data_IF_186441334175
#
_entry.id   IF_186441334175
#
_cell.length_a   1.000
_cell.length_b   1.000
_cell.length_c   1.000
_cell.angle_alpha   90.00
_cell.angle_beta   90.00
_cell.angle_gamma   90.00
#
_symmetry.space_group_name_H-M   'P 1'
#
loop_
_entity.id
_entity.type
_entity.pdbx_description
1 polymer ?
#
# COMPACT_ATOMS: atom_id res chain seq x y z
N UNK A 1 14.36 18.31 22.95
CA UNK A 1 13.53 17.49 21.63
C UNK A 1 13.81 15.78 21.80
N UNK A 2 12.51 15.61 22.07
CA UNK A 2 12.12 14.33 22.27
C UNK A 2 12.07 13.03 21.69
N UNK A 3 12.57 11.83 21.91
CA UNK A 3 12.99 10.65 20.81
C UNK A 3 11.95 10.33 19.67
N UNK A 4 10.34 10.81 20.43
CA UNK A 4 9.29 11.07 19.30
C UNK A 4 10.21 12.12 17.75
N UNK A 5 10.85 13.06 17.97
CA UNK A 5 11.17 13.92 16.80
C UNK A 5 12.07 13.45 16.23
N UNK A 6 13.17 12.64 16.96
CA UNK A 6 14.23 11.77 15.77
C UNK A 6 13.12 10.36 15.19
N UNK A 7 12.68 9.97 15.67
CA UNK A 7 11.87 8.78 14.69
C UNK A 7 11.45 9.30 13.41
N UNK A 8 10.36 10.57 14.17
CA UNK A 8 9.34 10.77 12.61
C UNK A 8 10.46 11.93 11.41
N UNK A 9 11.36 12.28 11.71
CA UNK A 9 13.19 12.97 10.63
C UNK A 9 13.31 11.73 9.96
N UNK A 10 13.79 10.55 10.99
CA UNK A 10 14.30 9.59 10.15
C UNK A 10 13.20 8.75 9.06
N UNK A 11 12.12 8.92 9.56
CA UNK A 11 11.00 8.33 8.83
C UNK A 11 10.76 9.55 7.36
N UNK A 12 10.74 10.52 7.40
CA UNK A 12 10.56 11.25 6.80
C UNK A 12 11.82 11.33 5.77
N UNK A 13 13.41 11.22 6.16
CA UNK A 13 14.12 11.35 5.32
C UNK A 13 14.18 10.12 4.40
N UNK A 14 13.88 8.66 4.89
CA UNK A 14 13.44 7.76 4.29
C UNK A 14 12.17 7.63 3.17
N UNK A 15 11.09 8.16 3.42
CA UNK A 15 10.34 9.17 2.46
C UNK A 15 10.61 9.60 0.83
N UNK A 16 11.93 10.67 1.47
CA UNK A 16 12.38 11.60 0.70
C UNK A 16 13.27 10.72 -0.23
N UNK A 17 14.50 9.76 0.42
CA UNK A 17 15.29 8.77 -0.41
C UNK A 17 14.33 8.04 -0.96
N UNK A 18 13.54 7.47 -0.95
CA UNK A 18 12.69 6.31 -1.39
C UNK A 18 11.78 6.62 -2.72
N UNK A 19 11.32 8.49 -2.53
CA UNK A 19 10.90 8.54 -3.59
C UNK A 19 11.97 9.99 -4.49
N UNK A 20 12.78 9.86 -4.12
CA UNK A 20 13.99 10.56 -4.62
C UNK A 20 13.94 10.49 -6.16
N UNK A 21 14.00 9.53 -6.78
CA UNK A 21 13.90 9.25 -8.20
C UNK A 21 12.73 9.67 -8.77
N UNK A 22 11.66 9.71 -8.11
CA UNK A 22 10.18 10.14 -8.42
C UNK A 22 10.00 11.89 -8.43
N UNK A 23 10.27 12.26 -7.39
CA UNK A 23 10.69 13.64 -7.47
C UNK A 23 11.36 14.47 -8.71
N UNK A 24 12.79 13.91 -7.89
CA UNK A 24 13.74 14.34 -9.72
C UNK A 24 12.85 14.58 -11.11
N UNK A 25 12.01 13.55 -11.25
CA UNK A 25 11.55 13.38 -12.68
C UNK A 25 10.46 13.72 -12.64
N UNK A 26 9.32 13.86 -11.82
CA UNK A 26 8.19 14.35 -11.82
C UNK A 26 8.02 16.23 -11.38
N UNK A 27 8.54 16.58 -10.86
CA UNK A 27 9.08 17.76 -10.33
C UNK A 27 9.99 19.03 -11.38
N UNK A 28 11.31 18.40 -11.81
CA UNK A 28 11.83 19.02 -12.74
C UNK A 28 10.92 19.20 -13.63
N UNK A 29 10.02 17.90 -14.32
CA UNK A 29 9.12 18.43 -15.59
C UNK A 29 7.92 19.30 -14.86
N UNK A 30 6.87 19.13 -13.99
CA UNK A 30 6.02 20.42 -13.58
C UNK A 30 6.77 21.69 -13.40
N UNK A 31 8.03 21.98 -13.06
CA UNK A 31 8.59 23.24 -12.89
C UNK A 31 9.31 23.69 -14.35
N UNK A 32 9.40 22.77 -15.14
CA UNK A 32 9.58 23.33 -16.65
C UNK A 32 8.35 23.49 -17.52
N UNK A 33 7.24 23.07 -17.58
CA UNK A 33 5.76 23.12 -17.54
C UNK A 33 5.36 24.33 -17.55
N UNK A 34 5.73 24.91 -15.96
CA UNK A 34 5.43 26.23 -15.55
C UNK A 34 6.20 27.10 -15.89
N UNK A 35 7.29 27.10 -16.24
CA UNK A 35 8.77 27.99 -16.14
C UNK A 35 8.29 29.03 -17.22
N UNK A 36 8.46 30.23 -16.75
CA UNK A 36 8.29 31.44 -17.92
C UNK A 36 7.20 31.62 -17.89
N UNK A 37 5.88 31.13 -17.41
CA UNK A 37 4.55 31.67 -17.75
C UNK A 37 3.96 32.32 -17.11
N UNK A 38 3.21 33.08 -17.49
CA UNK A 38 2.15 34.10 -16.21
C UNK A 38 0.93 33.83 -16.15
N UNK A 39 0.20 32.90 -16.92
CA UNK A 39 -1.60 32.21 -16.68
C UNK A 39 -1.09 30.82 -17.11
N UNK A 40 -2.61 30.33 -16.48
CA UNK A 40 -2.49 28.72 -16.84
C UNK A 40 -3.70 28.75 -18.17
N UNK A 41 -3.20 28.37 -19.01
CA UNK A 41 -3.64 27.95 -21.06
C UNK A 41 -3.71 26.78 -21.16
N UNK A 42 -4.18 26.20 -21.82
CA UNK A 42 -4.68 25.17 -22.47
C UNK A 42 -3.05 24.27 -22.48
N UNK A 43 -2.42 25.00 -23.24
CA UNK A 43 -1.16 24.22 -22.98
C UNK A 43 -0.26 24.10 -22.16
N UNK A 44 -0.46 24.86 -21.27
CA UNK A 44 0.07 24.47 -19.55
C UNK A 44 -0.71 23.22 -18.79
N UNK A 45 -1.88 22.98 -19.16
CA UNK A 45 -2.65 22.17 -18.56
C UNK A 45 -2.39 20.49 -19.76
N UNK A 46 -2.07 20.72 -21.25
CA UNK A 46 -1.56 19.51 -21.64
C UNK A 46 0.10 19.00 -21.45
N UNK A 47 0.60 20.05 -21.04
CA UNK A 47 2.25 19.94 -20.46
C UNK A 47 1.80 19.36 -18.93
N UNK A 48 1.13 19.70 -18.17
CA UNK A 48 0.51 18.63 -16.73
C UNK A 48 0.17 17.38 -17.00
N UNK A 49 -0.84 17.15 -18.10
CA UNK A 49 -1.43 15.66 -18.45
C UNK A 49 -0.05 15.05 -18.99
N UNK A 50 0.53 15.74 -20.17
CA UNK A 50 1.68 14.51 -20.16
C UNK A 50 2.98 14.09 -18.80
N UNK A 51 3.08 14.97 -18.11
CA UNK A 51 3.46 14.85 -16.63
C UNK A 51 3.03 13.77 -16.45
N UNK A 52 2.19 14.02 -15.60
CA UNK A 52 1.21 12.73 -14.94
C UNK A 52 0.85 11.78 -15.63
N UNK A 53 0.49 11.59 -16.80
CA UNK A 53 0.58 10.10 -17.47
C UNK A 53 2.42 9.67 -17.71
N UNK A 54 3.53 10.66 -17.48
CA UNK A 54 4.78 9.85 -17.73
C UNK A 54 4.99 9.52 -16.36
N UNK A 55 4.03 9.79 -15.61
CA UNK A 55 4.47 9.16 -14.08
C UNK A 55 3.80 8.22 -13.60
N UNK A 56 2.95 7.64 -14.26
CA UNK A 56 2.24 6.72 -14.21
C UNK A 56 0.96 6.81 -13.28
N UNK A 57 0.86 7.88 -12.77
CA UNK A 57 -0.71 8.66 -12.80
C UNK A 57 -1.82 7.64 -13.32
N UNK A 58 -1.60 7.09 -14.47
CA UNK A 58 -2.29 6.57 -15.35
C UNK A 58 -3.47 7.86 -15.77
N UNK A 59 -4.36 7.40 -16.88
CA UNK A 59 -4.91 8.09 -17.69
C UNK A 59 -6.06 8.57 -17.41
N UNK A 60 -6.95 7.93 -16.71
CA UNK A 60 -8.37 8.23 -16.05
C UNK A 60 -8.11 9.42 -15.16
N UNK A 61 -7.07 9.20 -14.69
CA UNK A 61 -6.99 9.74 -13.12
C UNK A 61 -6.50 11.35 -13.26
N UNK A 62 -5.17 10.78 -14.26
CA UNK A 62 -4.68 12.60 -14.76
C UNK A 62 -5.93 12.99 -15.20
N UNK A 63 -6.34 12.77 -16.45
CA UNK A 63 -8.32 13.44 -16.86
C UNK A 63 -8.69 13.93 -15.89
N UNK A 64 -9.29 12.89 -14.78
CA UNK A 64 -10.31 13.52 -13.98
C UNK A 64 -9.04 14.83 -12.83
N UNK A 65 -7.59 15.05 -12.75
CA UNK A 65 -7.38 15.82 -12.11
C UNK A 65 -7.21 16.60 -12.75
N UNK A 66 -6.85 17.14 -14.26
CA UNK A 66 -6.56 17.85 -15.24
C UNK A 66 -8.29 18.75 -15.05
N UNK A 67 -9.22 18.06 -15.32
CA UNK A 67 -10.65 18.53 -15.00
C UNK A 67 -10.96 19.27 -13.88
N UNK A 68 -10.39 18.80 -12.70
CA UNK A 68 -10.95 19.42 -11.32
C UNK A 68 -9.82 20.83 -11.10
N UNK A 69 -8.46 20.91 -11.72
CA UNK A 69 -7.65 22.09 -12.03
C UNK A 69 -8.18 23.27 -13.21
N UNK A 70 -8.62 22.91 -14.42
CA UNK A 70 -10.02 23.72 -14.79
C UNK A 70 -10.96 24.23 -14.65
N UNK A 71 -11.53 23.54 -13.69
CA UNK A 71 -12.82 23.59 -13.08
C UNK A 71 -12.42 25.19 -11.99
N UNK A 72 -11.02 24.84 -11.16
CA UNK A 72 -11.05 25.58 -10.21
C UNK A 72 -10.27 26.91 -10.83
N UNK A 73 -9.33 26.63 -11.81
CA UNK A 73 -8.93 28.32 -12.50
C UNK A 73 -10.21 28.55 -13.13
N UNK A 74 -10.70 28.36 -13.88
CA UNK A 74 -12.29 28.84 -14.60
C UNK A 74 -13.06 29.78 -13.55
N UNK A 75 -12.61 29.19 -11.29
CA UNK A 75 -13.54 29.97 -10.98
C UNK A 75 -13.14 30.94 -10.46
N UNK A 76 -11.78 30.53 -10.26
CA UNK A 76 -10.99 31.75 -9.42
C UNK A 76 -10.24 32.79 -9.96
N UNK A 77 -10.59 32.98 -11.02
CA UNK A 77 -10.31 33.78 -12.87
C UNK A 77 -8.53 34.46 -12.76
N UNK A 78 -7.94 33.79 -12.13
CA UNK A 78 -6.38 34.47 -12.19
C UNK A 78 -5.64 33.13 -11.20
N UNK A 79 -5.34 32.67 -11.69
CA UNK A 79 -4.42 31.71 -11.05
C UNK A 79 -3.05 31.85 -11.55
N UNK A 80 -1.98 32.25 -11.12
CA UNK A 80 -0.85 32.55 -11.59
C UNK A 80 0.00 30.68 -11.42
N UNK A 81 1.14 30.57 -12.71
CA UNK A 81 1.77 29.30 -12.29
C UNK A 81 2.45 28.96 -10.93
N UNK A 82 2.57 29.84 -10.15
CA UNK A 82 3.18 29.80 -8.69
C UNK A 82 2.14 29.16 -7.99
N UNK A 83 0.33 29.39 -7.80
CA UNK A 83 -0.51 29.00 -7.31
C UNK A 83 -0.70 27.68 -8.24
N UNK A 84 -1.09 27.29 -9.27
CA UNK A 84 -0.71 26.16 -9.47
C UNK A 84 -0.17 24.72 -9.18
N UNK A 85 1.04 24.81 -8.82
CA UNK A 85 1.30 23.46 -8.20
C UNK A 85 0.99 23.37 -6.72
N UNK A 86 0.23 24.56 -5.98
CA UNK A 86 -0.75 24.13 -4.53
C UNK A 86 -1.70 23.88 -5.00
N UNK A 87 -2.47 24.41 -5.95
CA UNK A 87 -3.64 23.38 -6.56
C UNK A 87 -3.35 22.55 -7.29
N UNK A 88 -2.69 21.72 -7.79
CA UNK A 88 -2.04 20.76 -7.98
C UNK A 88 -1.97 19.31 -6.88
N UNK A 89 -1.00 19.69 -6.08
CA UNK A 89 -0.93 19.19 -4.61
C UNK A 89 -1.99 19.20 -4.02
N UNK A 90 -3.36 20.27 -3.26
CA UNK A 90 -4.49 20.16 -3.32
C UNK A 90 -5.46 19.09 -3.50
N UNK A 91 -5.52 19.00 -5.57
CA UNK A 91 -6.38 18.05 -5.80
C UNK A 91 -6.08 16.55 -5.76
N UNK A 92 -4.91 16.67 -5.62
CA UNK A 92 -4.07 15.50 -5.55
C UNK A 92 -4.62 14.50 -4.19
N UNK A 93 -4.16 15.60 -2.58
CA UNK A 93 -4.51 15.63 -1.50
C UNK A 93 -6.03 15.23 -1.45
N UNK A 94 -6.95 15.52 -2.32
CA UNK A 94 -7.95 15.62 -2.07
C UNK A 94 -8.75 14.07 -2.44
N UNK A 95 -8.14 13.87 -3.57
CA UNK A 95 -8.38 12.78 -4.80
C UNK A 95 -8.12 11.49 -3.16
N UNK A 96 -6.75 11.60 -2.68
CA UNK A 96 -6.56 10.23 -1.40
C UNK A 96 -7.42 9.99 -0.48
N UNK A 97 -8.09 11.48 -0.13
CA UNK A 97 -8.67 11.60 1.27
C UNK A 97 -10.32 11.18 0.49
N UNK A 98 -10.70 11.53 -0.67
CA UNK A 98 -12.12 10.14 -0.99
C UNK A 98 -11.91 9.45 -1.44
N UNK A 99 -10.60 8.75 -1.32
CA UNK A 99 -10.40 7.44 -1.59
C UNK A 99 -10.01 6.45 -0.42
N UNK A 100 -10.37 7.15 0.96
CA UNK A 100 -10.14 6.79 2.30
C UNK A 100 -8.99 6.60 2.80
N UNK A 101 -7.92 7.31 2.20
CA UNK A 101 -6.35 6.52 2.55
C UNK A 101 -6.57 8.69 3.06
N UNK A 102 -6.05 7.96 4.83
CA UNK A 102 -6.12 8.69 6.04
C UNK A 102 -4.30 9.01 6.41
N UNK A 103 -4.03 10.17 7.40
CA UNK A 103 -3.05 10.05 7.81
C UNK A 103 -2.39 9.20 9.33
N UNK A 104 -2.55 8.20 8.75
CA UNK A 104 -2.27 7.07 10.03
C UNK A 104 -1.06 7.72 10.93
N UNK A 105 -1.28 7.58 11.80
CA UNK A 105 -0.31 8.15 13.48
C UNK A 105 0.35 7.24 13.96
N UNK A 106 0.17 5.70 13.71
CA UNK A 106 0.61 5.02 14.28
C UNK A 106 0.04 3.39 13.86
N UNK A 107 1.13 1.95 14.31
CA UNK A 107 0.68 0.73 13.83
C UNK A 107 -0.45 0.42 15.27
N UNK A 108 -1.04 1.47 15.66
CA UNK A 108 -2.03 1.58 16.36
C UNK A 108 -3.25 0.28 16.25
N UNK A 109 -3.63 -0.34 16.84
CA UNK A 109 -4.67 -1.52 16.67
C UNK A 109 -6.69 -0.63 17.19
N UNK A 110 -7.20 -1.01 16.50
CA UNK A 110 -8.73 -0.79 17.00
C UNK A 110 -8.96 -1.31 18.37
N UNK A 111 -9.18 -0.86 18.96
CA UNK A 111 -9.84 -1.03 20.64
C UNK A 111 -11.00 -2.23 20.50
N UNK A 112 -10.20 -3.21 21.72
CA UNK A 112 -11.25 -4.28 21.68
C UNK A 112 -11.28 -5.60 20.58
N UNK A 113 -10.38 -5.25 19.99
CA UNK A 113 -10.38 -6.55 18.75
C UNK A 113 -8.60 -7.05 19.01
N UNK A 114 -8.98 -8.77 19.49
CA UNK A 114 -7.85 -9.76 19.94
C UNK A 114 -8.40 -11.08 19.94
N UNK A 115 -7.31 -11.71 18.67
CA UNK A 115 -6.56 -11.13 17.77
C UNK A 115 -6.98 -10.08 16.43
N UNK A 116 -6.35 -9.41 16.33
CA UNK A 116 -6.58 -8.89 15.03
C UNK A 116 -5.96 -9.22 13.60
N UNK A 117 -6.85 -9.65 13.13
CA UNK A 117 -6.54 -10.25 11.97
C UNK A 117 -6.89 -10.18 10.18
N UNK A 118 -5.43 -9.93 9.91
CA UNK A 118 -4.73 -9.54 9.19
C UNK A 118 -4.67 -10.32 7.50
N UNK A 119 -5.64 -10.83 6.30
CA UNK A 119 -5.24 -11.58 5.20
C UNK A 119 -4.61 -10.78 4.23
N UNK A 120 -3.08 -11.65 3.53
CA UNK A 120 -2.42 -10.59 2.95
C UNK A 120 -2.75 -11.41 1.62
N UNK A 121 -3.38 -10.64 0.86
CA UNK A 121 -3.51 -11.15 -0.61
C UNK A 121 -2.43 -10.38 -1.93
N UNK A 122 -2.67 -10.87 -3.02
CA UNK A 122 -1.82 -10.24 -4.43
C UNK A 122 -1.02 -11.39 -4.96
N UNK A 123 -0.50 -11.17 -6.34
CA UNK A 123 -0.15 -11.73 -7.10
C UNK A 123 1.41 -12.06 -6.34
N UNK A 124 1.93 -13.15 -7.43
CA UNK A 124 3.15 -13.73 -6.73
C UNK A 124 4.54 -12.28 -7.33
N UNK A 125 4.93 -12.23 -6.69
CA UNK A 125 6.38 -11.44 -6.45
C UNK A 125 6.22 -10.02 -6.25
N UNK A 126 5.38 -9.71 -5.85
CA UNK A 126 4.93 -8.22 -5.32
C UNK A 126 5.51 -7.84 -4.21
N UNK A 127 6.20 -9.18 -3.35
CA UNK A 127 6.07 -8.49 -2.29
C UNK A 127 5.47 -8.79 -0.74
N UNK A 128 4.41 -9.96 -0.87
CA UNK A 128 3.98 -10.41 0.26
C UNK A 128 4.37 -10.78 0.99
N UNK A 129 5.14 -11.93 1.33
CA UNK A 129 6.24 -12.68 2.23
C UNK A 129 7.03 -11.66 3.12
N UNK A 130 8.26 -10.42 2.23
CA UNK A 130 8.43 -9.44 2.91
C UNK A 130 7.44 -8.59 3.75
N UNK A 131 6.33 -8.08 2.81
CA UNK A 131 5.53 -7.42 3.65
C UNK A 131 4.90 -7.42 4.87
N UNK A 132 4.75 -8.72 5.22
CA UNK A 132 4.55 -9.76 6.37
C UNK A 132 5.40 -9.60 7.20
N UNK A 133 6.69 -10.10 7.12
CA UNK A 133 7.97 -10.07 7.58
C UNK A 133 8.06 -8.43 8.77
N UNK A 134 7.49 -7.56 7.46
CA UNK A 134 7.91 -6.36 8.16
C UNK A 134 7.01 -5.62 8.97
N UNK A 135 5.94 -5.60 8.33
CA UNK A 135 4.31 -5.65 9.30
C UNK A 135 4.55 -6.47 10.73
N UNK A 136 5.25 -7.65 11.00
CA UNK A 136 5.28 -8.38 11.77
C UNK A 136 6.31 -7.59 13.03
N UNK A 137 7.21 -7.21 12.42
CA UNK A 137 8.40 -6.33 12.84
C UNK A 137 7.78 -4.90 13.61
N UNK A 138 6.80 -4.10 12.82
CA UNK A 138 6.53 -3.28 13.31
C UNK A 138 5.41 -3.10 14.63
N UNK A 139 4.57 -3.96 14.15
CA UNK A 139 3.55 -4.43 15.68
C UNK A 139 4.52 -5.14 16.95
N UNK A 140 5.77 -5.29 16.56
CA UNK A 140 6.31 -6.16 17.63
C UNK A 140 6.93 -4.72 18.13
N UNK A 141 7.17 -4.07 17.52
CA UNK A 141 7.78 -2.88 18.02
C UNK A 141 7.09 -1.65 18.99
N UNK A 142 5.69 -1.85 18.97
CA UNK A 142 4.83 -1.38 19.24
C UNK A 142 4.53 -1.73 20.08
N UNK A 143 5.20 -3.28 20.60
CA UNK A 143 4.77 -3.88 22.04
C UNK A 143 3.11 -5.13 22.01
N UNK A 144 3.05 -5.07 20.64
CA UNK A 144 1.90 -6.14 20.23
C UNK A 144 2.81 -7.80 19.75
N UNK A 145 2.10 -8.63 20.59
CA UNK A 145 2.21 -9.91 20.21
C UNK A 145 1.68 -10.46 18.76
N UNK A 146 2.82 -10.95 18.08
CA UNK A 146 2.08 -11.50 16.73
C UNK A 146 2.85 -12.39 16.29
N UNK A 147 1.72 -13.22 15.54
CA UNK A 147 1.91 -14.78 15.20
C UNK A 147 1.77 -14.42 13.48
N UNK A 148 2.16 -15.54 12.81
CA UNK A 148 2.56 -16.02 11.33
C UNK A 148 1.76 -17.21 10.98
N UNK A 149 0.73 -17.10 9.61
CA UNK A 149 0.27 -18.36 9.41
C UNK A 149 0.84 -18.80 8.01
N UNK A 150 1.81 -19.65 7.67
CA UNK A 150 2.01 -19.83 6.06
C UNK A 150 1.34 -20.24 5.21
N UNK A 151 -0.02 -19.84 4.87
CA UNK A 151 -0.76 -20.43 4.23
C UNK A 151 -0.88 -20.11 2.79
N UNK A 152 0.60 -19.96 2.00
CA UNK A 152 1.21 -20.26 0.83
C UNK A 152 1.81 -21.57 0.60
N UNK A 153 1.21 -22.81 0.79
CA UNK A 153 1.29 -24.08 1.40
C UNK A 153 2.02 -24.75 -0.39
N UNK A 154 1.87 -24.35 -1.10
CA UNK A 154 1.98 -24.59 -2.55
C UNK A 154 3.04 -24.02 -3.12
N UNK A 155 3.86 -23.39 -2.32
CA UNK A 155 5.32 -22.97 -2.51
C UNK A 155 6.34 -23.18 -1.53
N UNK A 156 6.73 -23.77 -1.37
CA UNK A 156 8.08 -24.44 -0.47
C UNK A 156 9.27 -23.21 -0.19
N UNK A 157 9.50 -22.63 -1.24
CA UNK A 157 10.23 -21.33 -1.42
C UNK A 157 9.46 -20.74 -0.48
N UNK A 158 8.11 -20.17 -0.07
CA UNK A 158 7.22 -19.34 0.15
C UNK A 158 7.36 -19.49 1.98
N UNK A 159 6.74 -20.50 1.83
CA UNK A 159 6.92 -21.39 3.72
C UNK A 159 8.32 -20.98 3.91
N UNK A 160 9.43 -21.22 3.73
CA UNK A 160 10.82 -21.21 4.20
C UNK A 160 11.55 -19.79 4.08
N UNK A 161 10.60 -18.71 2.94
CA UNK A 161 11.05 -17.17 3.44
C UNK A 161 10.23 -16.67 4.66
N UNK A 162 9.00 -17.19 4.69
CA UNK A 162 8.14 -16.93 5.92
C UNK A 162 8.57 -17.22 7.34
N UNK A 163 9.14 -18.52 7.46
CA UNK A 163 10.05 -18.71 8.41
C UNK A 163 11.34 -18.20 8.79
N UNK A 164 11.96 -17.84 7.93
CA UNK A 164 13.30 -16.99 7.88
C UNK A 164 12.48 -15.66 8.53
N UNK A 165 11.57 -14.78 7.87
CA UNK A 165 10.88 -13.60 8.65
C UNK A 165 10.68 -13.69 10.05
N UNK A 166 10.14 -14.96 10.01
CA UNK A 166 9.34 -15.55 11.85
C UNK A 166 10.42 -15.91 12.85
N UNK A 167 11.40 -16.02 12.15
CA UNK A 167 12.92 -16.09 13.04
C UNK A 167 13.42 -14.51 13.53
N UNK A 168 13.62 -14.35 12.25
CA UNK A 168 14.63 -12.72 12.41
C UNK A 168 13.81 -11.49 13.25
N UNK A 169 12.02 -11.89 12.99
CA UNK A 169 11.33 -10.86 13.97
C UNK A 169 11.21 -11.37 15.17
N UNK A 170 11.42 -13.13 15.63
CA UNK A 170 11.32 -13.19 16.55
C UNK A 170 9.88 -13.67 17.31
N UNK A 171 9.19 -14.25 15.78
CA UNK A 171 7.64 -14.50 16.20
C UNK A 171 7.18 -15.78 15.66
N UNK A 172 6.39 -16.42 16.63
CA UNK A 172 5.83 -17.45 16.22
C UNK A 172 5.03 -17.90 15.46
N UNK A 173 5.42 -19.06 14.43
CA UNK A 173 4.49 -19.44 12.78
C UNK A 173 3.89 -20.68 12.60
N UNK A 174 3.00 -20.29 12.46
CA UNK A 174 2.12 -22.10 12.12
C UNK A 174 2.19 -21.76 10.65
N UNK A 175 2.73 -23.86 10.28
CA UNK A 175 3.10 -23.86 9.26
C UNK A 175 2.46 -25.34 8.85
N UNK A 176 2.09 -25.68 8.10
CA UNK A 176 2.19 -27.41 7.62
C UNK A 176 2.61 -27.87 6.58
N UNK A 177 2.80 -28.90 6.13
CA UNK A 177 3.71 -29.66 5.12
C UNK A 177 3.61 -28.95 3.87
N UNK A 178 3.99 -29.40 2.60
CA UNK A 178 3.28 -28.68 1.34
C UNK A 178 2.30 -29.54 0.53
N UNK A 179 1.70 -28.50 -0.18
CA UNK A 179 0.36 -28.89 -0.33
C UNK A 179 -0.79 -28.91 0.42
N UNK A 180 -0.61 -28.94 1.64
CA UNK A 180 -1.89 -28.81 2.80
C UNK A 180 -2.63 -27.86 2.65
N UNK A 181 -4.12 -27.94 3.04
CA UNK A 181 -4.69 -27.31 2.64
C UNK A 181 -4.54 -25.76 3.38
N UNK A 182 -4.60 -24.25 2.33
CA UNK A 182 -4.76 -23.72 3.39
C UNK A 182 -5.19 -23.12 4.41
N UNK A 183 -6.68 -23.30 4.21
CA UNK A 183 -7.84 -23.10 5.17
C UNK A 183 -7.62 -23.40 6.33
N UNK A 184 -6.60 -25.40 6.56
CA UNK A 184 -6.35 -25.91 7.53
C UNK A 184 -5.46 -24.57 8.42
N UNK A 185 -4.83 -24.03 7.48
CA UNK A 185 -3.35 -23.36 8.27
C UNK A 185 -3.65 -21.87 9.09
N UNK A 186 -4.55 -21.15 8.26
CA UNK A 186 -5.77 -20.41 8.52
C UNK A 186 -6.45 -20.79 9.94
N UNK A 187 -7.24 -21.72 10.31
CA UNK A 187 -7.64 -22.51 11.77
C UNK A 187 -6.77 -22.30 12.53
N UNK A 188 -5.62 -23.14 11.91
CA UNK A 188 -5.07 -23.57 13.10
C UNK A 188 -3.61 -22.62 14.07
N UNK A 189 -3.46 -21.39 12.64
CA UNK A 189 -2.80 -20.22 13.44
C UNK A 189 -4.04 -19.51 13.96
N UNK A 190 -4.86 -19.03 13.68
CA UNK A 190 -6.30 -18.71 14.67
C UNK A 190 -6.43 -19.44 16.10
N UNK A 191 -6.59 -20.52 16.05
CA UNK A 191 -7.14 -21.43 16.85
C UNK A 191 -5.93 -21.24 18.44
N UNK A 192 -4.45 -21.27 17.43
CA UNK A 192 -3.16 -20.85 18.04
C UNK A 192 -3.52 -19.60 18.87
N UNK A 193 -4.09 -18.81 18.01
CA UNK A 193 -3.42 -17.23 18.91
C UNK A 193 -4.71 -16.99 19.81
N UNK A 194 -5.63 -17.31 19.74
CA UNK A 194 -7.05 -17.25 20.50
C UNK A 194 -6.21 -17.65 21.82
N UNK A 195 -5.76 -19.34 21.86
CA UNK A 195 -5.36 -19.72 22.93
C UNK A 195 -4.35 -19.31 23.76
N UNK A 196 -3.64 -18.13 23.02
CA UNK A 196 -2.03 -17.43 23.44
C UNK A 196 -2.09 -16.67 23.88
N UNK A 197 -3.57 -16.00 23.92
CA UNK A 197 -3.75 -14.30 23.59
C UNK A 197 -3.07 -13.34 22.94
N UNK A 198 -2.69 -13.67 22.00
CA UNK A 198 -2.00 -13.11 20.86
C UNK A 198 -2.76 -11.53 20.51
N UNK A 199 -2.29 -11.01 19.85
CA UNK A 199 -2.82 -9.51 19.51
C UNK A 199 -2.62 -9.73 18.38
N UNK A 200 -2.03 -9.68 17.55
CA UNK A 200 -1.86 -9.37 16.08
C UNK A 200 -1.68 -10.72 15.16
N UNK A 201 -2.50 -11.73 14.19
CA UNK A 201 -2.42 -12.65 13.56
C UNK A 201 -2.09 -11.89 12.14
N UNK A 202 -1.44 -12.72 11.08
CA UNK A 202 -0.58 -12.18 10.09
C UNK A 202 -0.76 -13.57 9.19
N UNK A 203 -1.57 -13.27 8.01
CA UNK A 203 -1.66 -14.95 7.32
C UNK A 203 -0.87 -14.24 5.68
N UNK A 204 -0.28 -15.38 5.21
CA UNK A 204 -0.08 -15.22 4.10
C UNK A 204 -0.66 -16.15 3.43
N UNK A 205 -0.97 -15.74 2.19
CA UNK A 205 -2.17 -16.71 1.07
C UNK A 205 -0.63 -16.53 -0.41
N UNK A 206 -1.67 -17.89 -1.23
CA UNK A 206 -1.01 -17.80 -2.58
C UNK A 206 -1.61 -17.10 -3.30
N UNK A 207 -0.90 -16.90 -4.16
CA UNK A 207 -1.03 -15.47 -5.36
C UNK A 207 -0.86 -16.29 -6.84
N UNK A 208 -1.12 -17.39 -7.33
CA UNK A 208 -1.46 -18.08 -8.27
C UNK A 208 -2.46 -17.05 -9.38
N UNK A 209 -2.38 -16.31 -9.96
CA UNK A 209 -3.20 -15.89 -10.77
C UNK A 209 -3.55 -16.73 -12.02
N UNK A 210 -2.93 -17.38 -12.57
CA UNK A 210 -2.90 -18.52 -13.69
C UNK A 210 -4.18 -19.37 -13.86
N UNK A 211 -4.33 -19.93 -12.41
CA UNK A 211 -6.04 -20.46 -11.98
C UNK A 211 -6.76 -19.30 -11.09
N UNK A 212 -7.00 -18.52 -11.70
CA UNK A 212 -7.85 -17.29 -11.56
C UNK A 212 -9.33 -17.95 -10.55
N UNK A 213 -9.82 -18.93 -10.66
CA UNK A 213 -11.20 -19.65 -10.52
C UNK A 213 -10.87 -20.17 -8.68
N UNK A 214 -9.68 -20.81 -9.47
CA UNK A 214 -9.28 -21.91 -7.88
C UNK A 214 -8.64 -21.47 -7.22
N UNK A 215 -8.06 -19.93 -7.33
CA UNK A 215 -7.61 -19.61 -5.95
C UNK A 215 -8.65 -18.26 -5.76
N UNK A 216 -9.55 -17.85 -6.00
CA UNK A 216 -10.41 -17.12 -6.10
C UNK A 216 -11.34 -17.90 -4.86
N UNK A 217 -11.79 -19.39 -5.15
CA UNK A 217 -12.67 -20.16 -4.47
C UNK A 217 -11.56 -20.18 -3.02
N UNK A 218 -10.47 -20.25 -3.26
CA UNK A 218 -9.29 -20.89 -1.94
C UNK A 218 -9.37 -19.88 -1.26
N UNK A 219 -9.51 -18.22 -1.71
CA UNK A 219 -9.34 -17.03 -0.46
C UNK A 219 -10.35 -16.95 0.50
N UNK A 220 -11.88 -17.20 -0.86
CA UNK A 220 -12.76 -17.36 -0.05
C UNK A 220 -13.27 -18.10 1.41
N UNK A 221 -12.56 -19.69 0.98
CA UNK A 221 -12.75 -20.86 1.59
C UNK A 221 -11.82 -20.21 2.66
N UNK A 222 -10.66 -19.81 3.12
CA UNK A 222 -9.71 -19.41 4.00
C UNK A 222 -10.55 -18.36 5.04
N UNK A 223 -11.47 -17.44 4.14
CA UNK A 223 -11.89 -16.14 4.76
C UNK A 223 -13.29 -16.76 6.14
N UNK A 224 -13.65 -17.86 5.19
CA UNK A 224 -15.02 -18.74 5.99
C UNK A 224 -14.46 -19.25 6.94
N UNK A 225 -13.51 -20.26 7.04
CA UNK A 225 -12.78 -20.89 7.92
C UNK A 225 -12.17 -19.65 9.24
N UNK A 226 -11.70 -18.52 9.11
CA UNK A 226 -11.23 -17.45 9.78
C UNK A 226 -12.17 -16.95 10.40
N UNK A 227 -13.42 -17.11 9.82
CA UNK A 227 -14.57 -16.59 10.58
C UNK A 227 -15.49 -17.67 11.27
N UNK A 228 -14.78 -18.88 11.58
CA UNK A 228 -15.07 -20.02 12.39
C UNK A 228 -14.46 -20.02 13.93
N UNK A 229 -13.39 -19.44 13.48
CA UNK A 229 -12.41 -19.50 15.15
C UNK A 229 -12.77 -17.73 15.51
N UNK A 230 -12.84 -16.69 14.65
CA UNK A 230 -12.66 -15.04 15.13
C UNK A 230 -14.17 -14.51 13.99
N UNK A 231 -15.06 -14.66 14.67
CA UNK A 231 -16.56 -13.96 14.33
C UNK A 231 -16.37 -13.09 12.89
N UNK A 232 -16.01 -12.22 13.37
CA UNK A 232 -15.54 -11.30 12.55
C UNK A 232 -13.91 -10.98 11.28
N UNK A 233 -13.20 -12.15 11.07
CA UNK A 233 -11.87 -12.30 10.73
C UNK A 233 -12.29 -12.34 9.00
N UNK A 234 -11.02 -12.19 8.33
CA UNK A 234 -10.01 -10.82 8.87
C UNK A 234 -10.54 -9.48 8.95
N UNK A 235 -10.21 -8.91 9.65
CA UNK A 235 -10.28 -7.50 10.06
C UNK A 235 -9.76 -6.55 8.94
N UNK A 236 -8.57 -7.07 8.42
CA UNK A 236 -7.79 -6.62 7.26
C UNK A 236 -7.72 -7.58 6.30
N UNK A 237 -8.15 -7.42 5.05
CA UNK A 237 -7.50 -8.02 3.59
C UNK A 237 -6.46 -7.21 3.51
N UNK A 238 -5.61 -7.32 3.17
CA UNK A 238 -4.53 -6.48 2.63
C UNK A 238 -3.86 -7.23 1.53
N UNK A 239 -4.38 -6.44 0.44
CA UNK A 239 -3.44 -6.19 -1.09
C UNK A 239 -2.28 -5.72 -1.48
N UNK A 240 -1.63 -6.43 -1.84
CA UNK A 240 0.21 -6.31 -2.30
C UNK A 240 0.17 -5.85 -3.13
N UNK A 241 0.64 -4.43 -3.72
CA UNK A 241 0.96 -4.49 -4.97
C UNK A 241 2.28 -3.89 -5.40
N UNK A 242 2.80 -4.27 -6.21
CA UNK A 242 4.37 -3.94 -6.83
C UNK A 242 4.28 -2.51 -7.53
N UNK A 243 4.99 -1.30 -6.87
CA UNK A 243 4.89 -0.24 -7.52
C UNK A 243 5.27 0.20 -8.64
N UNK A 244 6.30 -0.76 -8.89
CA UNK A 244 7.06 -0.59 -10.38
C UNK A 244 6.68 -1.46 -11.64
N UNK A 245 5.73 -2.30 -11.26
CA UNK A 245 4.91 -2.47 -12.46
C UNK A 245 3.72 -2.20 -13.66
N UNK A 246 3.55 -0.96 -13.00
CA UNK A 246 2.67 0.01 -13.47
C UNK A 246 1.37 -0.45 -14.03
N UNK A 247 0.88 0.72 -14.67
CA UNK A 247 -0.75 0.51 -14.39
C UNK A 247 -1.38 -0.89 -15.10
N UNK A 248 -0.67 -1.07 -16.60
CA UNK A 248 -0.83 -2.78 -16.64
C UNK A 248 -1.44 -3.94 -15.88
N UNK A 249 -0.67 -4.10 -14.49
CA UNK A 249 -0.78 -5.21 -13.57
C UNK A 249 -1.92 -4.77 -13.02
N UNK A 250 -2.10 -3.82 -12.96
CA UNK A 250 -3.70 -3.39 -11.75
C UNK A 250 -4.87 -3.94 -12.03
N UNK A 251 -5.22 -4.01 -13.63
CA UNK A 251 -6.40 -5.22 -14.09
C UNK A 251 -6.36 -6.37 -13.64
N UNK A 252 -5.55 -7.11 -13.46
CA UNK A 252 -5.10 -8.56 -12.94
C UNK A 252 -5.31 -8.38 -11.26
N UNK A 253 -4.77 -7.50 -10.33
CA UNK A 253 -4.97 -7.13 -9.28
C UNK A 253 -6.62 -6.93 -8.54
N UNK A 254 -7.62 -6.28 -9.33
CA UNK A 254 -8.97 -5.71 -9.28
C UNK A 254 -9.27 -7.33 -9.13
N UNK A 255 -9.27 -8.42 -9.42
CA UNK A 255 -9.95 -9.30 -9.63
C UNK A 255 -10.38 -10.02 -7.69
N UNK A 256 -8.68 -9.80 -7.04
CA UNK A 256 -8.80 -9.83 -5.93
C UNK A 256 -9.84 -8.98 -4.66
N UNK A 257 -9.86 -7.90 -5.20
CA UNK A 257 -11.12 -7.12 -4.35
C UNK A 257 -12.09 -7.53 -4.70
N UNK A 258 -12.87 -8.08 -5.72
CA UNK A 258 -14.31 -8.42 -5.71
C UNK A 258 -13.97 -10.23 -4.90
N UNK A 259 -13.31 -11.13 -4.64
CA UNK A 259 -13.31 -12.22 -3.85
C UNK A 259 -13.33 -12.12 -2.48
N UNK A 260 -12.51 -10.92 -1.86
CA UNK A 260 -11.96 -11.35 -0.31
C UNK A 260 -12.17 -9.96 0.37
N UNK A 261 -13.10 -8.99 -0.70
CA UNK A 261 -13.30 -7.88 -0.31
C UNK A 261 -12.22 -6.85 0.70
N UNK A 262 -11.44 -6.46 -0.42
CA UNK A 262 -10.31 -5.96 0.27
C UNK A 262 -10.55 -4.48 0.64
N UNK A 263 -9.75 -4.39 1.51
CA UNK A 263 -10.03 -2.98 2.53
C UNK A 263 -8.55 -2.68 3.33
N UNK A 264 -7.44 -2.83 2.12
CA UNK A 264 -6.41 -2.26 2.65
C UNK A 264 -5.18 -2.18 1.53
N UNK A 265 -4.69 -1.34 1.07
CA UNK A 265 -3.45 -1.14 -0.37
C UNK A 265 -2.16 -1.11 0.71
N UNK A 266 -1.24 -2.12 0.57
CA UNK A 266 0.27 -2.07 0.56
C UNK A 266 0.76 -1.72 -1.36
N UNK A 267 1.37 -0.97 -1.37
CA UNK A 267 2.22 -0.46 -2.30
C UNK A 267 3.91 -0.82 -2.09
N UNK A 268 4.48 -1.66 -2.94
CA UNK A 268 5.91 -2.20 -2.59
C UNK A 268 6.71 -1.85 -3.94
N UNK A 269 8.24 -1.53 -3.36
CA UNK A 269 9.11 -1.25 -4.50
C UNK A 269 8.97 0.28 -4.76
N UNK A 270 8.91 1.06 -4.24
CA UNK A 270 8.73 2.23 -4.57
C UNK A 270 10.05 3.08 -4.76
N UNK A 271 10.98 2.60 -3.93
CA UNK A 271 12.45 3.07 -3.81
C UNK A 271 13.18 2.58 -5.22
N UNK A 272 12.65 1.82 -5.80
CA UNK A 272 13.49 1.65 -7.58
C UNK A 272 12.70 2.21 -8.72
N UNK A 273 11.64 3.32 -8.65
CA UNK A 273 10.70 3.74 -9.60
C UNK A 273 10.65 4.94 -9.09
N UNK A 274 10.85 5.62 -10.55
CA UNK A 274 11.10 7.46 -11.09
C UNK A 274 9.27 7.46 -11.08
N UNK A 275 8.31 6.88 -10.96
CA UNK A 275 6.97 6.85 -11.15
C UNK A 275 5.76 6.62 -9.83
N UNK A 276 6.59 7.21 -8.88
CA UNK A 276 5.33 7.38 -7.59
C UNK A 276 4.32 7.70 -7.92
N UNK A 277 4.35 8.42 -9.04
CA UNK A 277 2.91 8.77 -9.37
C UNK A 277 1.80 7.62 -8.92
N UNK A 278 2.45 6.08 -9.77
CA UNK A 278 1.56 5.19 -9.80
C UNK A 278 0.37 4.71 -8.54
N UNK A 279 0.82 5.67 -7.07
CA UNK A 279 0.32 5.59 -5.64
C UNK A 279 -1.09 6.34 -5.77
N UNK A 280 -1.11 7.43 -7.08
CA UNK A 280 -2.38 8.30 -6.66
C UNK A 280 -2.99 7.73 -8.04
N UNK A 281 -2.55 6.92 -8.79
CA UNK A 281 -3.38 6.01 -9.87
C UNK A 281 -4.13 5.19 -9.28
N UNK A 282 -3.06 4.03 -8.77
CA UNK A 282 -3.61 2.65 -7.84
C UNK A 282 -4.62 3.37 -6.77
N UNK A 283 -4.74 4.60 -6.04
CA UNK A 283 -5.84 4.79 -4.92
C UNK A 283 -6.86 5.37 -5.76
N UNK A 284 -6.83 6.24 -6.79
CA UNK A 284 -8.29 6.24 -7.43
C UNK A 284 -8.96 4.72 -8.71
N UNK A 285 -8.10 4.30 -8.88
CA UNK A 285 -8.90 3.17 -9.19
C UNK A 285 -9.29 1.93 -8.70
N UNK A 286 -8.36 1.30 -7.14
CA UNK A 286 -9.51 0.78 -6.33
C UNK A 286 -10.18 1.49 -5.62
N UNK A 287 -10.03 2.76 -5.15
CA UNK A 287 -11.28 3.45 -4.09
C UNK A 287 -10.97 2.63 -2.60
N UNK A 288 -9.85 2.37 -2.78
CA UNK A 288 -9.57 1.53 -1.51
C UNK A 288 -8.31 2.66 -0.80
N UNK A 289 -8.32 2.39 0.40
CA UNK A 289 -7.32 3.23 1.05
C UNK A 289 -5.91 2.56 1.08
N UNK A 290 -4.94 3.65 0.70
CA UNK A 290 -3.16 2.52 0.73
C UNK A 290 -3.57 3.14 2.35
N UNK A 291 -2.47 2.20 3.05
CA UNK A 291 -2.21 1.91 4.08
C UNK A 291 -1.17 1.84 4.54
N UNK A 292 -0.38 1.28 3.85
CA UNK A 292 1.20 0.82 3.65
C UNK A 292 2.51 1.17 2.36
N UNK A 293 2.89 1.78 2.69
CA UNK A 293 4.19 1.95 1.59
C UNK A 293 5.92 1.37 1.97
N UNK A 294 6.09 0.53 0.93
CA UNK A 294 7.39 0.14 0.97
C UNK A 294 8.17 0.96 0.00
N UNK A 295 9.62 1.48 0.75
CA UNK A 295 10.64 2.24 0.29
C UNK A 295 11.72 1.69 0.05
N UNK A 296 11.92 0.27 0.04
CA UNK A 296 13.27 -0.64 0.26
C UNK A 296 13.70 -1.84 0.64
N UNK A 297 14.83 -2.37 0.96
CA UNK A 297 14.82 -3.58 0.94
C UNK A 297 14.90 -4.51 2.22
N UNK A 298 15.15 -3.24 3.47
CA UNK A 298 15.49 -3.12 5.05
C UNK A 298 14.48 -3.45 5.22
N UNK A 299 14.23 -4.09 6.84
CA UNK A 299 12.98 -4.14 7.61
C UNK A 299 12.17 -3.22 8.20
N UNK A 300 12.76 -1.63 8.41
CA UNK A 300 11.94 -0.84 8.73
C UNK A 300 11.74 0.03 7.58
N UNK A 301 12.07 -0.50 6.27
CA UNK A 301 11.57 0.18 5.11
C UNK A 301 9.61 0.24 4.84
N UNK A 302 8.75 -0.52 5.47
CA UNK A 302 7.49 -0.54 5.21
C UNK A 302 7.18 0.46 6.32
N UNK A 303 6.46 1.47 5.67
CA UNK A 303 5.93 2.70 6.54
C UNK A 303 4.07 2.99 6.22
N UNK A 304 3.70 3.53 7.03
CA UNK A 304 2.27 3.87 7.06
C UNK A 304 2.47 4.63 5.95
N UNK A 305 1.29 4.60 5.14
CA UNK A 305 0.82 5.77 4.39
C UNK A 305 0.52 7.11 5.10
N UNK A 306 0.91 8.11 4.80
CA UNK A 306 0.36 9.52 5.22
C UNK A 306 0.88 10.09 4.25
N UNK A 307 -0.89 10.55 3.82
CA UNK A 307 -1.20 11.37 2.31
C UNK A 307 -0.25 12.61 2.54
N UNK A 308 -0.26 13.68 3.28
CA UNK A 308 0.63 15.11 3.44
C UNK A 308 1.93 14.86 3.27
N UNK A 309 2.58 14.00 4.32
CA UNK A 309 4.15 13.50 3.99
C UNK A 309 4.72 12.88 2.57
N UNK A 310 3.35 11.81 1.83
CA UNK A 310 3.34 11.68 0.51
C UNK A 310 3.53 12.73 -0.18
N UNK A 311 2.34 13.75 -0.22
CA UNK A 311 2.89 15.27 -0.94
C UNK A 311 3.56 15.39 -1.51
N UNK A 312 3.42 16.21 0.36
CA UNK A 312 4.87 16.97 0.62
C UNK A 312 6.24 16.56 -0.23
N UNK A 313 6.55 15.54 -0.10
CA UNK A 313 7.94 14.60 -0.86
C UNK A 313 7.44 14.32 -1.89
N UNK A 314 6.78 14.18 -2.93
CA UNK A 314 6.79 14.72 -4.47
C UNK A 314 6.48 16.12 -4.44
N UNK A 315 6.72 17.12 -4.31
CA UNK A 315 6.55 18.62 -4.34
C UNK A 315 7.71 19.10 -4.02
N UNK A 316 8.68 18.54 -2.74
CA UNK A 316 9.90 19.45 -2.37
C UNK A 316 9.79 20.21 -1.32
N UNK A 317 9.15 20.04 -0.26
CA UNK A 317 9.09 20.72 0.81
C UNK A 317 9.13 19.84 2.04
#
# INVERSE_FOLDING_TARGET
MGLFGLFSKKKKETLDEGLSKTKENVFSKLARAVAGRSTVDDSVLDELEDVLVTSDVGVETTLKIIRRIEERVARDKYVSTSELTGILRSEIASLLTENGSTDGESFALPAGKKPYVIMVVGVNGVGKTTTIGKLAYQFKQQGYSVMLGAGDTFRAAAIEQLDIWAKRVDVPIIRQHMSADPASVAFDTLSAAVKAGTDVVIIDTAGRLHNKVGLMNELTKIRRVMQKVVPDAPDEVLLVLDGSTGQNAFEQDKQFTAATEVNALAITKLDGTAKGGVVIGISDQFKIPVKYIGLGEGIEDLQLFRKKEFVDSLFGE
#
